data_IF_494850768628
#
_entry.id   IF_494850768628
#
_cell.length_a   1.000
_cell.length_b   1.000
_cell.length_c   1.000
_cell.angle_alpha   90.00
_cell.angle_beta   90.00
_cell.angle_gamma   90.00
#
_symmetry.space_group_name_H-M   'P 1'
#
loop_
_entity.id
_entity.type
_entity.pdbx_description
1 polymer ?
#
# COMPACT_ATOMS: atom_id res chain seq x y z
N UNK A 1 -8.24 7.08 11.45
CA UNK A 1 -9.16 8.16 10.88
C UNK A 1 -10.70 7.18 10.87
N UNK A 2 -11.58 7.82 11.29
CA UNK A 2 -12.99 7.29 10.65
C UNK A 2 -13.22 7.16 9.64
N UNK A 3 -14.18 5.92 8.79
CA UNK A 3 -13.58 5.35 7.39
C UNK A 3 -14.59 6.78 6.59
N UNK A 4 -16.13 7.15 7.64
CA UNK A 4 -16.76 8.12 6.74
C UNK A 4 -16.40 9.20 6.24
N UNK A 5 -15.12 9.44 7.51
CA UNK A 5 -14.34 11.24 7.39
C UNK A 5 -13.04 10.90 6.51
N UNK A 6 -12.84 9.70 6.08
CA UNK A 6 -12.27 9.27 5.28
C UNK A 6 -11.87 9.66 3.54
N UNK A 7 -13.50 9.20 3.49
CA UNK A 7 -14.28 9.27 1.70
C UNK A 7 -14.62 10.44 2.23
N UNK A 8 -14.98 11.00 2.82
CA UNK A 8 -15.23 12.66 2.61
C UNK A 8 -14.15 13.61 2.40
N UNK A 9 -12.92 13.10 3.17
CA UNK A 9 -11.77 13.77 2.66
C UNK A 9 -11.29 13.74 1.13
N UNK A 10 -11.31 12.02 0.63
CA UNK A 10 -10.57 11.99 -0.26
C UNK A 10 -11.84 11.53 -1.37
N UNK A 11 -12.47 12.59 -1.34
CA UNK A 11 -13.76 12.54 -2.71
C UNK A 11 -13.40 12.29 -4.23
N UNK A 12 -12.30 13.06 -4.02
CA UNK A 12 -11.53 13.39 -5.53
C UNK A 12 -10.27 12.77 -5.62
N UNK A 13 -9.73 12.62 -6.63
CA UNK A 13 -8.73 12.43 -7.80
C UNK A 13 -7.78 13.06 -7.47
N UNK A 14 -8.42 14.83 -7.55
CA UNK A 14 -7.14 15.83 -7.13
C UNK A 14 -6.94 15.86 -5.88
N UNK A 15 -8.01 15.32 -4.97
CA UNK A 15 -7.79 15.90 -3.69
C UNK A 15 -5.89 14.75 -3.03
N UNK A 16 -6.51 13.66 -3.41
CA UNK A 16 -5.61 12.47 -3.73
C UNK A 16 -4.56 12.91 -4.22
N UNK A 17 -4.52 13.62 -5.06
CA UNK A 17 -2.93 13.73 -6.10
C UNK A 17 -2.35 14.88 -4.91
N UNK A 18 -2.78 15.66 -4.31
CA UNK A 18 -2.73 17.19 -3.69
C UNK A 18 -1.92 16.27 -2.89
N UNK A 19 -3.04 15.93 -1.57
CA UNK A 19 -2.35 14.81 -0.61
C UNK A 19 -1.38 14.15 -1.08
N UNK A 20 -0.68 13.22 -1.94
CA UNK A 20 0.27 12.74 -2.13
C UNK A 20 1.37 13.55 -2.00
N UNK A 21 1.50 14.23 -3.50
CA UNK A 21 2.56 15.86 -3.61
C UNK A 21 2.86 15.99 -2.44
N UNK A 22 2.05 16.80 -1.51
CA UNK A 22 2.33 17.26 -0.23
C UNK A 22 3.22 16.26 0.90
N UNK A 23 2.98 15.12 0.87
CA UNK A 23 3.73 14.05 1.55
C UNK A 23 5.07 13.63 0.84
N UNK A 24 4.68 13.51 -0.46
CA UNK A 24 5.98 13.36 -1.13
C UNK A 24 7.14 14.84 -0.87
N UNK A 25 7.06 16.21 -0.57
CA UNK A 25 7.66 17.00 -0.30
C UNK A 25 7.80 17.13 1.22
N UNK A 26 7.08 16.42 2.02
CA UNK A 26 7.68 16.39 3.69
C UNK A 26 8.46 15.26 3.61
N UNK A 27 8.52 14.47 3.12
CA UNK A 27 9.16 13.11 2.80
C UNK A 27 10.80 13.54 2.46
N UNK A 28 10.87 14.70 1.99
CA UNK A 28 12.07 15.14 1.21
C UNK A 28 12.29 14.32 -0.34
N UNK A 29 12.37 15.17 -1.09
CA UNK A 29 12.04 14.95 -2.66
C UNK A 29 13.67 15.81 -3.25
N UNK A 30 14.49 14.41 -3.72
CA UNK A 30 16.14 14.93 -4.01
C UNK A 30 16.18 13.81 -5.47
N UNK A 31 16.63 15.42 -5.90
CA UNK A 31 16.82 14.78 -7.98
C UNK A 31 18.25 13.36 -8.11
N UNK A 32 17.50 12.59 -9.29
CA UNK A 32 18.65 11.41 -9.04
C UNK A 32 19.64 12.20 -9.64
N UNK A 33 19.50 13.29 -10.93
CA UNK A 33 20.49 13.30 -11.34
C UNK A 33 21.31 14.14 -10.35
N UNK A 34 21.00 15.02 -9.95
CA UNK A 34 22.03 15.98 -9.35
C UNK A 34 22.09 16.83 -8.02
N UNK A 35 21.09 15.80 -7.14
CA UNK A 35 21.10 15.45 -5.53
C UNK A 35 20.22 16.99 -5.40
N UNK A 36 19.75 17.81 -6.23
CA UNK A 36 19.10 19.13 -5.60
C UNK A 36 18.04 18.67 -4.99
N UNK A 37 17.45 19.76 -3.83
CA UNK A 37 16.37 19.35 -3.39
C UNK A 37 14.69 20.09 -3.14
N UNK A 38 15.49 21.09 -4.38
CA UNK A 38 14.19 22.17 -4.70
C UNK A 38 13.53 21.68 -5.95
N UNK A 39 12.07 21.27 -6.12
CA UNK A 39 11.08 21.13 -7.21
C UNK A 39 10.39 21.83 -7.60
N UNK A 40 9.76 22.18 -9.14
CA UNK A 40 8.37 22.49 -8.98
C UNK A 40 7.44 21.48 -9.45
N UNK A 41 6.53 21.86 -9.08
CA UNK A 41 5.67 20.89 -9.37
C UNK A 41 4.61 21.56 -10.80
N UNK A 42 4.27 20.53 -11.57
CA UNK A 42 3.50 20.63 -12.70
C UNK A 42 2.45 19.94 -12.73
N UNK A 43 1.18 20.38 -12.72
CA UNK A 43 -0.29 19.61 -12.55
C UNK A 43 -0.47 19.17 -13.93
N UNK A 44 0.12 19.50 -14.74
CA UNK A 44 -0.63 19.11 -16.67
C UNK A 44 0.05 17.76 -16.65
N UNK A 45 1.50 17.03 -16.06
CA UNK A 45 1.84 16.17 -16.34
C UNK A 45 1.88 15.04 -14.48
N UNK A 46 1.31 15.61 -13.91
CA UNK A 46 1.96 14.98 -12.57
C UNK A 46 3.13 14.95 -12.16
N UNK A 47 4.17 15.80 -13.12
CA UNK A 47 5.78 15.57 -12.53
C UNK A 47 6.31 16.70 -11.73
N UNK A 48 7.40 16.53 -11.17
CA UNK A 48 8.25 17.00 -10.26
C UNK A 48 9.09 17.63 -11.26
N UNK A 49 9.72 18.94 -11.46
CA UNK A 49 10.71 19.13 -12.50
C UNK A 49 11.98 19.61 -11.53
N UNK A 50 12.90 19.37 -11.80
CA UNK A 50 14.15 19.93 -10.95
C UNK A 50 14.50 21.61 -11.19
N UNK A 51 14.48 22.81 -10.25
CA UNK A 51 14.90 23.62 -10.52
C UNK A 51 16.60 23.74 -10.36
N UNK A 52 17.30 22.94 -10.80
CA UNK A 52 18.80 23.26 -11.33
C UNK A 52 19.07 22.57 -12.11
N UNK A 53 18.71 21.38 -12.53
CA UNK A 53 18.98 20.74 -14.04
C UNK A 53 18.00 20.22 -14.88
N UNK A 54 16.66 20.63 -14.22
CA UNK A 54 15.31 20.53 -14.87
C UNK A 54 14.97 19.38 -15.56
N UNK A 55 15.60 17.99 -15.04
CA UNK A 55 14.90 16.74 -14.71
C UNK A 55 13.66 16.71 -13.91
N UNK A 56 12.96 15.93 -15.04
CA UNK A 56 11.58 15.80 -14.74
C UNK A 56 11.36 13.94 -14.17
N UNK A 57 10.39 14.06 -12.84
CA UNK A 57 10.57 12.88 -11.84
C UNK A 57 8.79 12.53 -11.71
N UNK A 58 8.17 11.55 -12.01
CA UNK A 58 6.45 11.42 -11.84
C UNK A 58 6.52 11.58 -10.56
N UNK A 59 5.19 12.07 -10.00
CA UNK A 59 4.59 11.95 -8.41
C UNK A 59 4.55 10.54 -8.03
N UNK A 60 4.66 9.52 -8.83
CA UNK A 60 4.28 8.08 -8.62
C UNK A 60 5.83 7.58 -8.56
N UNK A 61 6.60 8.16 -9.08
CA UNK A 61 8.48 7.46 -9.42
C UNK A 61 9.07 7.50 -7.91
N UNK A 62 9.65 6.06 -7.47
CA UNK A 62 10.04 5.88 -6.27
C UNK A 62 9.21 5.77 -5.19
N UNK A 63 7.30 5.37 -5.76
CA UNK A 63 6.41 5.12 -4.99
C UNK A 63 6.10 3.96 -5.32
N UNK A 64 5.18 3.47 -4.37
CA UNK A 64 4.70 1.99 -4.32
C UNK A 64 3.81 1.84 -5.77
N UNK A 65 3.44 2.97 -5.96
CA UNK A 65 2.50 3.47 -7.44
C UNK A 65 3.47 3.36 -9.05
N UNK A 66 4.69 3.33 -8.73
CA UNK A 66 5.80 3.25 -9.81
C UNK A 66 5.14 2.27 -10.78
N UNK A 67 5.27 2.93 -12.08
CA UNK A 67 4.94 2.01 -13.64
C UNK A 67 3.15 1.57 -12.98
N UNK A 68 2.48 2.00 -12.67
CA UNK A 68 1.03 2.21 -12.48
C UNK A 68 0.05 3.36 -13.30
N UNK A 69 -0.35 2.94 -13.99
CA UNK A 69 -1.93 3.73 -14.33
C UNK A 69 -3.29 4.09 -13.89
N UNK A 70 -2.95 3.14 -12.20
CA UNK A 70 -4.31 3.35 -11.81
C UNK A 70 -4.42 4.69 -11.13
N UNK A 71 -6.09 5.03 -10.89
CA UNK A 71 -6.15 6.26 -10.04
C UNK A 71 -5.39 6.46 -8.92
N UNK A 72 -4.78 7.17 -8.19
CA UNK A 72 -3.88 7.64 -7.26
C UNK A 72 -5.20 7.11 -5.81
N UNK A 73 -6.41 7.48 -6.13
CA UNK A 73 -7.32 7.72 -4.88
C UNK A 73 -7.59 5.83 -4.97
N UNK A 74 -7.62 5.00 -6.16
CA UNK A 74 -7.43 3.61 -6.02
C UNK A 74 -6.55 2.83 -4.52
N UNK A 75 -5.42 3.51 -5.03
CA UNK A 75 -4.29 3.20 -3.76
C UNK A 75 -4.67 3.65 -2.80
N UNK A 76 -4.89 4.52 -2.40
CA UNK A 76 -5.49 5.53 -1.15
C UNK A 76 -6.58 4.73 -0.42
N UNK A 77 -7.46 4.14 -1.19
CA UNK A 77 -8.51 3.15 -1.02
C UNK A 77 -8.41 2.28 -0.56
N UNK A 78 -7.50 1.57 -1.40
CA UNK A 78 -7.21 0.19 -0.90
C UNK A 78 -5.93 0.09 0.16
N UNK A 79 -5.14 1.05 0.50
CA UNK A 79 -4.74 0.92 1.76
C UNK A 79 -5.38 1.35 2.99
N UNK A 80 -5.97 2.27 3.03
CA UNK A 80 -6.88 2.65 4.18
C UNK A 80 -7.57 1.26 5.05
N UNK A 81 -8.40 0.09 3.53
CA UNK A 81 -8.92 -0.73 3.86
C UNK A 81 -8.07 -2.14 4.40
N UNK A 82 -6.60 -1.95 4.07
CA UNK A 82 -6.12 -3.51 4.12
C UNK A 82 -5.13 -2.67 5.53
N UNK A 83 -4.95 -1.17 5.72
CA UNK A 83 -4.56 -0.97 7.43
C UNK A 83 -6.06 -0.99 8.20
N UNK A 84 -7.19 -0.99 8.18
CA UNK A 84 -8.00 -0.95 9.26
C UNK A 84 -8.90 -2.37 9.37
N UNK A 85 -8.27 -2.94 8.26
CA UNK A 85 -8.87 -4.72 8.63
C UNK A 85 -7.56 -5.70 9.32
N UNK A 86 -8.26 -6.48 10.41
CA UNK A 86 -7.69 -7.93 10.91
C UNK A 86 -7.33 -8.69 10.15
N UNK A 87 -7.97 -8.88 9.16
CA UNK A 87 -8.47 -10.11 8.31
C UNK A 87 -7.67 -9.54 6.80
N UNK A 88 -7.02 -10.59 5.89
CA UNK A 88 -6.59 -10.56 4.74
C UNK A 88 -7.86 -9.63 3.52
N UNK A 89 -8.05 -9.06 2.74
CA UNK A 89 -9.01 -8.73 1.58
C UNK A 89 -8.80 -10.31 0.81
N UNK A 90 -9.27 -10.36 0.00
CA UNK A 90 -9.74 -10.69 -1.07
C UNK A 90 -9.49 -9.92 -2.41
N UNK A 91 -8.40 -10.25 -3.45
CA UNK A 91 -7.97 -9.39 -4.40
C UNK A 91 -9.62 -9.02 -5.30
N UNK A 92 -10.54 -10.01 -5.35
CA UNK A 92 -11.74 -9.94 -5.53
C UNK A 92 -12.70 -8.91 -5.12
N UNK A 93 -12.78 -9.15 -4.00
CA UNK A 93 -13.39 -8.07 -2.64
C UNK A 93 -13.08 -6.47 -3.41
N UNK A 94 -11.74 -6.48 -3.26
CA UNK A 94 -11.07 -5.50 -3.53
C UNK A 94 -11.19 -4.92 -4.84
N UNK A 95 -11.79 -5.46 -5.79
CA UNK A 95 -12.23 -5.42 -6.95
C UNK A 95 -13.57 -4.80 -7.60
N UNK A 96 -14.41 -5.42 -6.72
CA UNK A 96 -15.50 -5.07 -6.10
C UNK A 96 -15.71 -3.80 -5.62
N UNK A 97 -14.88 -3.83 -4.47
CA UNK A 97 -15.31 -2.56 -3.70
C UNK A 97 -14.73 -1.21 -4.55
N UNK A 98 -13.71 -1.43 -5.16
CA UNK A 98 -12.98 -0.41 -6.24
C UNK A 98 -14.18 0.15 -7.36
N UNK A 99 -14.90 -1.21 -7.77
CA UNK A 99 -15.35 -0.88 -9.35
C UNK A 99 -14.71 -0.75 -10.38
N UNK A 100 -13.52 -1.77 -10.44
CA UNK A 100 -12.50 -1.66 -11.64
C UNK A 100 -12.84 -2.81 -12.48
N UNK A 101 -13.03 -2.87 -13.80
CA UNK A 101 -13.05 -4.17 -14.64
C UNK A 101 -12.60 -5.17 -14.78
N UNK A 102 -11.50 -5.20 -14.59
CA UNK A 102 -10.09 -5.69 -14.79
C UNK A 102 -9.37 -6.27 -13.40
N UNK A 103 -9.02 -7.42 -13.39
CA UNK A 103 -8.84 -8.22 -12.10
C UNK A 103 -7.03 -7.81 -12.26
N UNK A 104 -6.13 -8.27 -12.98
CA UNK A 104 -4.87 -7.68 -13.29
C UNK A 104 -4.67 -6.83 -12.22
N UNK A 105 -4.35 -5.48 -12.71
CA UNK A 105 -3.90 -4.33 -12.22
C UNK A 105 -4.06 -3.99 -10.52
N UNK A 106 -5.23 -4.73 -10.62
CA UNK A 106 -5.64 -5.10 -8.69
C UNK A 106 -4.57 -5.86 -8.11
N UNK A 107 -5.09 -6.60 -8.84
CA UNK A 107 -3.80 -7.77 -8.56
C UNK A 107 -2.76 -7.29 -8.10
N UNK A 108 -2.14 -6.60 -8.97
CA UNK A 108 -0.47 -6.08 -8.91
C UNK A 108 -0.60 -4.94 -8.09
N UNK A 109 -1.52 -4.20 -8.12
CA UNK A 109 -1.57 -3.16 -7.22
C UNK A 109 -1.66 -3.57 -5.44
N UNK A 110 -2.24 -4.19 -5.27
CA UNK A 110 -2.37 -5.38 -3.70
C UNK A 110 -1.37 -5.94 -3.86
N UNK A 111 -0.49 -6.45 -4.42
CA UNK A 111 0.76 -7.25 -4.31
C UNK A 111 1.95 -6.38 -3.56
N UNK A 112 1.99 -5.58 -4.78
CA UNK A 112 2.83 -4.27 -4.10
C UNK A 112 2.53 -3.70 -2.85
N UNK A 113 1.19 -3.40 -2.34
CA UNK A 113 1.15 -2.89 -1.31
C UNK A 113 1.52 -3.26 0.02
N UNK A 114 1.08 -4.86 -0.03
CA UNK A 114 1.62 -6.24 0.65
C UNK A 114 3.07 -6.16 1.33
N UNK A 115 3.81 -6.05 -0.09
CA UNK A 115 5.30 -6.42 -0.22
C UNK A 115 5.93 -5.25 0.19
N UNK A 116 5.45 -4.13 0.30
CA UNK A 116 6.18 -2.77 1.25
C UNK A 116 5.25 -2.82 3.16
N UNK A 117 4.27 -3.21 2.75
CA UNK A 117 3.47 -3.89 4.23
C UNK A 117 4.52 -4.91 4.84
N UNK A 118 4.70 -5.61 4.36
CA UNK A 118 6.08 -7.08 4.95
C UNK A 118 7.18 -6.03 5.09
N UNK A 119 7.81 -5.55 3.82
CA UNK A 119 9.21 -5.10 4.12
C UNK A 119 9.14 -4.23 5.51
N UNK A 120 8.24 -3.26 5.73
CA UNK A 120 8.42 -2.42 6.94
C UNK A 120 7.71 -3.69 8.60
N UNK A 121 7.50 -4.49 8.45
CA UNK A 121 7.05 -5.39 9.40
C UNK A 121 8.12 -6.08 9.72
N UNK A 122 8.90 -6.61 8.87
CA UNK A 122 10.20 -7.12 8.91
C UNK A 122 11.27 -6.00 10.02
N UNK A 123 10.92 -5.07 9.94
CA UNK A 123 11.95 -4.58 10.60
C UNK A 123 11.70 -3.79 12.04
N UNK A 124 10.74 -4.89 12.69
CA UNK A 124 10.15 -5.17 14.11
C UNK A 124 10.28 -6.81 14.62
N UNK A 125 11.18 -6.28 15.60
CA UNK A 125 10.92 -7.66 16.25
C UNK A 125 9.84 -8.04 17.37
N UNK A 126 9.49 -9.20 17.23
CA UNK A 126 8.12 -9.14 18.40
C UNK A 126 8.99 -9.67 19.82
N UNK A 127 8.56 -8.87 20.63
CA UNK A 127 8.94 -8.78 22.20
C UNK A 127 8.92 -10.11 22.55
N UNK A 128 9.57 -10.11 23.74
CA UNK A 128 9.66 -11.74 24.87
C UNK A 128 7.95 -12.22 25.51
N UNK A 129 7.51 -10.90 25.58
CA UNK A 129 6.01 -10.92 26.30
C UNK A 129 4.99 -10.51 25.10
N UNK A 130 4.99 -11.26 23.98
CA UNK A 130 4.14 -11.00 23.03
C UNK A 130 2.39 -11.92 23.04
N UNK A 131 1.52 -11.08 23.80
CA UNK A 131 0.37 -12.19 23.40
C UNK A 131 -0.51 -12.60 22.08
N UNK A 132 -0.74 -13.79 21.76
CA UNK A 132 -1.02 -13.92 20.61
C UNK A 132 -2.62 -13.51 20.75
N UNK A 133 -3.32 -13.46 19.71
CA UNK A 133 -5.14 -13.48 19.65
C UNK A 133 -5.52 -14.95 19.69
N UNK A 134 -6.16 -15.01 20.51
CA UNK A 134 -7.06 -16.02 20.87
C UNK A 134 -7.48 -16.70 19.31
N UNK A 135 -7.77 -16.04 18.43
CA UNK A 135 -8.69 -16.70 16.84
C UNK A 135 -6.92 -17.25 16.47
N UNK A 136 -5.99 -16.85 16.55
CA UNK A 136 -4.60 -17.02 16.15
C UNK A 136 -4.29 -18.26 16.47
N UNK A 137 -4.35 -17.97 17.88
CA UNK A 137 -4.27 -19.71 18.90
C UNK A 137 -5.16 -20.64 18.18
N UNK A 138 -6.19 -20.58 18.01
CA UNK A 138 -7.06 -21.60 17.47
C UNK A 138 -6.49 -22.31 16.06
N UNK A 139 -6.35 -21.26 14.99
CA UNK A 139 -5.79 -21.59 14.10
C UNK A 139 -4.30 -22.49 14.14
N UNK A 140 -3.71 -22.00 14.74
CA UNK A 140 -2.50 -23.05 14.85
C UNK A 140 -2.76 -24.16 15.34
N UNK A 141 -4.08 -24.29 16.50
CA UNK A 141 -4.11 -25.85 16.88
C UNK A 141 -4.84 -26.99 15.63
N UNK A 142 -5.08 -25.94 14.84
CA UNK A 142 -6.27 -27.06 13.30
C UNK A 142 -4.96 -27.35 12.86
N UNK A 143 -3.66 -26.69 12.75
CA UNK A 143 -2.79 -27.10 11.76
C UNK A 143 -2.18 -28.04 12.62
N UNK A 144 -2.09 -28.15 13.49
CA UNK A 144 -1.31 -29.01 14.50
C UNK A 144 -1.56 -30.40 14.18
N UNK A 145 -3.11 -30.22 14.45
CA UNK A 145 -4.21 -31.16 14.45
C UNK A 145 -4.28 -32.10 13.19
N UNK A 146 -4.00 -31.35 12.19
CA UNK A 146 -4.19 -31.80 10.65
C UNK A 146 -2.65 -32.11 10.16
N UNK A 147 -1.41 -31.49 10.82
CA UNK A 147 -0.24 -32.35 10.56
C UNK A 147 -0.35 -33.68 11.61
N UNK A 148 -0.92 -34.14 12.85
CA UNK A 148 -0.71 -35.44 13.46
C UNK A 148 -1.40 -36.35 12.71
N UNK A 149 -2.71 -35.92 12.07
CA UNK A 149 -4.08 -37.05 11.55
C UNK A 149 -2.81 -37.49 10.42
N UNK A 150 -2.10 -36.95 9.17
CA UNK A 150 -1.54 -36.67 8.15
C UNK A 150 -0.34 -38.26 8.59
N UNK A 151 0.46 -37.75 9.49
CA UNK A 151 1.42 -38.42 9.92
C UNK A 151 1.55 -40.36 10.59
N UNK A 152 -0.08 -40.17 11.19
CA UNK A 152 -0.82 -41.25 11.72
C UNK A 152 -1.05 -42.19 10.39
N UNK A 153 -1.31 -41.52 8.87
CA UNK A 153 -2.19 -42.49 8.00
C UNK A 153 -1.13 -42.89 7.20
N UNK A 154 -0.20 -42.26 7.16
CA UNK A 154 1.47 -42.97 6.24
C UNK A 154 2.12 -43.81 6.98
N UNK A 155 1.64 -44.43 8.08
CA UNK A 155 2.15 -45.61 9.38
C UNK A 155 1.29 -47.20 8.72
#
# INVERSE_FOLDING_TARGET
MELRKYFEKYHDEETCIEELRDKRLQNGLSCRKCSHNQHSFRRVDLKFQCKKCGSRMSLRSGTVMENSNLPIKYWMICIELMTLSKRKFSILQIQYLLGHKRYEPIWLMVQKIRLVMQKRDEKYTLRAYSEFDSEFLKEIDKLTYKKKTKDTSEN
#
